data_IF_279050375276
#
_entry.id   IF_279050375276
#
_cell.length_a   1.000
_cell.length_b   1.000
_cell.length_c   1.000
_cell.angle_alpha   90.00
_cell.angle_beta   90.00
_cell.angle_gamma   90.00
#
_symmetry.space_group_name_H-M   'P 1'
#
loop_
_entity.id
_entity.type
_entity.pdbx_description
1 polymer ?
#
# COMPACT_ATOMS: atom_id res chain seq x y z
N UNK A 1 -24.17 -0.18 -25.18
CA UNK A 1 -23.93 1.47 -25.15
C UNK A 1 -23.23 1.79 -23.67
N UNK A 2 -23.81 1.12 -22.31
CA UNK A 2 -23.19 1.11 -21.15
C UNK A 2 -21.69 0.57 -21.06
N UNK A 3 -21.49 -0.72 -21.51
CA UNK A 3 -20.46 -1.36 -21.81
C UNK A 3 -19.26 -0.14 -22.57
N UNK A 4 -19.75 0.52 -23.38
CA UNK A 4 -18.45 1.41 -23.95
C UNK A 4 -18.81 2.42 -23.23
N UNK A 5 -19.28 3.24 -22.92
CA UNK A 5 -19.15 3.97 -21.80
C UNK A 5 -18.11 3.81 -20.43
N UNK A 6 -18.92 2.41 -20.06
CA UNK A 6 -17.29 1.64 -18.85
C UNK A 6 -16.05 1.89 -19.15
N UNK A 7 -15.91 1.60 -20.64
CA UNK A 7 -14.50 0.78 -21.58
C UNK A 7 -13.89 2.79 -21.18
N UNK A 8 -14.62 3.12 -21.16
CA UNK A 8 -13.92 4.91 -21.48
C UNK A 8 -13.43 4.89 -20.34
N UNK A 9 -14.41 5.29 -19.35
CA UNK A 9 -13.91 5.46 -18.42
C UNK A 9 -12.85 4.56 -17.47
N UNK A 10 -13.02 3.24 -17.69
CA UNK A 10 -11.68 2.57 -17.47
C UNK A 10 -10.61 3.30 -18.21
N UNK A 11 -10.51 3.23 -19.39
CA UNK A 11 -9.35 3.48 -20.21
C UNK A 11 -7.97 4.53 -19.49
N UNK A 12 -8.88 5.67 -18.52
CA UNK A 12 -7.60 6.26 -17.95
C UNK A 12 -7.28 5.36 -16.54
N UNK A 13 -8.36 4.82 -16.03
CA UNK A 13 -7.61 3.91 -14.86
C UNK A 13 -6.49 3.16 -15.38
N UNK A 14 -6.74 2.00 -16.30
CA UNK A 14 -6.05 1.01 -17.08
C UNK A 14 -4.47 1.40 -17.48
N UNK A 15 -4.60 2.90 -17.99
CA UNK A 15 -3.50 3.63 -18.52
C UNK A 15 -2.34 3.76 -17.55
N UNK A 16 -3.10 4.52 -16.35
CA UNK A 16 -2.10 4.46 -14.81
C UNK A 16 -1.84 3.21 -14.73
N UNK A 17 -2.69 2.06 -14.25
CA UNK A 17 -1.82 0.85 -13.72
C UNK A 17 -0.72 0.50 -14.62
N UNK A 18 -1.10 0.76 -15.95
CA UNK A 18 0.13 0.03 -17.01
C UNK A 18 1.32 1.48 -16.91
N UNK A 19 1.24 2.37 -16.67
CA UNK A 19 2.16 2.97 -16.22
C UNK A 19 3.13 2.94 -15.06
N UNK A 20 2.52 2.72 -13.93
CA UNK A 20 2.92 2.47 -12.56
C UNK A 20 3.16 0.76 -12.65
N UNK A 21 2.76 -0.45 -13.37
CA UNK A 21 3.28 -1.48 -13.47
C UNK A 21 4.53 -1.25 -14.19
N UNK A 22 4.97 -0.28 -15.52
CA UNK A 22 6.15 -0.61 -16.30
C UNK A 22 6.61 0.06 -15.45
N UNK A 23 6.68 1.36 -14.18
CA UNK A 23 7.81 1.79 -13.73
C UNK A 23 8.01 0.86 -12.69
N UNK A 24 7.32 0.32 -12.11
CA UNK A 24 7.54 -0.80 -11.53
C UNK A 24 8.69 -2.34 -11.74
N UNK A 25 8.27 -2.32 -12.81
CA UNK A 25 9.47 -3.46 -13.79
C UNK A 25 10.63 -2.60 -13.75
N UNK A 26 10.79 -1.21 -14.41
CA UNK A 26 11.91 -1.21 -14.74
C UNK A 26 12.61 -0.42 -13.47
N UNK A 27 11.60 -0.26 -12.41
CA UNK A 27 12.86 -0.48 -10.64
C UNK A 27 13.40 -1.55 -10.38
N UNK A 28 12.24 -2.79 -10.42
CA UNK A 28 13.10 -3.91 -10.42
C UNK A 28 14.33 -4.08 -11.73
N UNK A 29 13.84 -3.97 -12.65
CA UNK A 29 15.17 -4.42 -13.63
C UNK A 29 16.55 -3.32 -13.92
N UNK A 30 16.34 -2.02 -12.98
CA UNK A 30 17.38 -1.20 -12.82
C UNK A 30 17.97 -1.34 -11.33
N UNK A 31 17.38 -2.47 -10.78
CA UNK A 31 18.20 -3.04 -9.19
C UNK A 31 17.31 -1.52 -8.45
N UNK A 32 16.90 -0.59 -8.66
CA UNK A 32 16.49 0.07 -7.54
C UNK A 32 15.55 -0.54 -6.05
N UNK A 33 14.65 -1.50 -6.74
CA UNK A 33 14.06 -2.04 -5.47
C UNK A 33 14.86 -3.07 -4.77
N UNK A 34 15.70 -3.92 -5.24
CA UNK A 34 16.96 -3.96 -4.48
C UNK A 34 17.77 -3.34 -3.54
N UNK A 35 18.43 -2.25 -4.12
CA UNK A 35 19.16 -1.39 -3.58
C UNK A 35 18.07 -0.37 -1.88
N UNK A 36 16.51 -0.22 -2.25
CA UNK A 36 15.85 0.12 -1.43
C UNK A 36 15.47 -0.99 -0.30
N UNK A 37 15.27 -2.32 -0.93
CA UNK A 37 15.40 -3.21 0.39
C UNK A 37 16.25 -3.92 0.87
N UNK A 38 17.44 -3.38 0.16
CA UNK A 38 18.97 -3.21 1.45
C UNK A 38 18.99 -2.36 2.13
N UNK A 39 18.07 -0.97 1.77
CA UNK A 39 18.34 -0.12 2.79
C UNK A 39 17.63 0.07 3.76
N UNK A 40 15.95 -0.88 3.37
CA UNK A 40 15.26 -1.25 4.48
C UNK A 40 15.37 -2.54 5.29
N UNK A 41 15.99 -3.30 4.01
CA UNK A 41 17.13 -4.59 5.03
C UNK A 41 17.96 -3.88 6.33
N UNK A 42 18.37 -2.81 6.17
CA UNK A 42 19.47 -2.59 7.59
C UNK A 42 18.42 -1.81 8.51
N UNK A 43 16.80 -1.40 8.36
CA UNK A 43 15.93 -1.42 9.54
C UNK A 43 16.06 -2.30 10.30
N UNK A 44 16.22 -3.66 10.13
CA UNK A 44 16.64 -4.95 10.89
C UNK A 44 15.51 -5.46 11.77
N UNK A 45 14.92 -5.66 12.66
CA UNK A 45 13.63 -6.10 13.45
C UNK A 45 12.53 -5.28 13.41
N UNK A 46 12.74 -4.02 13.12
CA UNK A 46 11.30 -3.17 12.78
C UNK A 46 11.04 -3.34 11.24
N UNK A 47 11.51 -3.86 10.58
CA UNK A 47 11.28 -4.22 8.90
C UNK A 47 9.55 -4.55 9.27
N UNK A 48 9.21 -5.38 9.92
CA UNK A 48 7.91 -5.66 9.28
C UNK A 48 6.78 -4.79 10.13
N UNK A 49 7.53 -4.08 10.54
CA UNK A 49 6.60 -2.64 10.97
C UNK A 49 6.50 -1.57 10.39
N UNK A 50 7.31 -1.54 9.81
CA UNK A 50 7.68 0.04 8.49
C UNK A 50 7.30 -0.74 7.66
N UNK A 51 7.09 -2.10 6.63
CA UNK A 51 6.59 -2.64 5.62
C UNK A 51 5.20 -1.76 5.75
N UNK A 52 4.73 -2.54 6.66
CA UNK A 52 3.19 -1.96 7.09
C UNK A 52 3.32 -0.67 6.59
N UNK A 53 3.91 0.40 7.17
CA UNK A 53 3.72 1.77 6.86
C UNK A 53 4.34 2.50 5.77
N UNK A 54 4.82 1.66 5.05
CA UNK A 54 5.51 2.30 3.90
C UNK A 54 4.79 1.65 2.74
N UNK A 55 3.40 0.30 3.10
CA UNK A 55 2.79 0.52 2.07
C UNK A 55 1.25 1.15 2.21
N UNK A 56 1.11 1.82 3.40
CA UNK A 56 -0.10 2.46 4.19
C UNK A 56 0.76 4.41 3.25
N UNK A 57 1.97 4.95 3.61
CA UNK A 57 2.19 5.70 2.48
C UNK A 57 1.88 5.61 1.22
N UNK A 58 2.18 4.45 0.70
CA UNK A 58 2.27 3.97 -1.30
C UNK A 58 0.91 4.33 -1.32
N UNK A 59 0.04 3.57 -0.94
CA UNK A 59 -1.68 3.44 -0.82
C UNK A 59 -2.12 5.05 -0.53
N UNK A 60 -1.70 5.90 0.22
CA UNK A 60 -2.36 7.19 -0.08
C UNK A 60 -1.98 7.86 -0.98
N UNK A 61 -0.66 8.29 -1.15
CA UNK A 61 0.03 8.68 -2.34
C UNK A 61 -0.71 8.29 -3.70
N UNK A 62 -1.18 6.60 -4.09
CA UNK A 62 -1.27 6.20 -5.56
C UNK A 62 -3.14 6.25 -5.24
N UNK A 63 -3.57 6.13 -4.10
CA UNK A 63 -4.96 5.99 -4.28
C UNK A 63 -5.40 4.54 -4.23
N UNK A 64 -4.41 3.58 -4.96
CA UNK A 64 -4.98 2.21 -5.31
C UNK A 64 -3.99 1.50 -4.59
N UNK A 65 -4.73 0.26 -4.10
CA UNK A 65 -4.00 -0.70 -3.86
C UNK A 65 -3.60 -1.96 -4.99
N UNK A 66 -3.70 -2.04 -5.75
CA UNK A 66 -3.44 -2.24 -7.02
C UNK A 66 -1.76 -2.00 -7.55
N UNK A 67 -2.22 0.06 -7.82
CA UNK A 67 -0.73 0.51 -7.94
C UNK A 67 0.17 0.06 -7.22
N UNK A 68 0.12 0.53 -5.97
CA UNK A 68 1.07 0.01 -4.82
C UNK A 68 1.30 -1.33 -4.59
N UNK A 69 0.48 -1.87 -4.81
CA UNK A 69 1.11 -3.40 -4.26
C UNK A 69 1.99 -3.93 -5.85
N UNK A 70 1.57 -3.30 -6.95
CA UNK A 70 2.56 -3.75 -7.73
C UNK A 70 3.75 -2.75 -8.10
N UNK A 71 4.02 -2.49 -7.31
CA UNK A 71 5.41 -0.69 -7.05
C UNK A 71 5.67 -1.11 -6.05
N UNK A 72 5.37 -1.79 -4.78
CA UNK A 72 6.35 -2.14 -3.19
C UNK A 72 5.92 -3.60 -3.14
N UNK A 73 5.46 -4.40 -4.08
CA UNK A 73 5.00 -5.69 -3.75
C UNK A 73 6.17 -6.54 -3.38
N UNK A 74 7.16 -6.22 -4.85
CA UNK A 74 8.17 -6.74 -5.44
C UNK A 74 9.39 -6.69 -4.27
N UNK A 75 9.52 -4.89 -3.51
CA UNK A 75 10.40 -4.69 -2.88
C UNK A 75 10.13 -5.23 -1.64
N UNK A 76 8.67 -5.65 -0.85
CA UNK A 76 8.82 -6.58 0.31
C UNK A 76 9.33 -7.83 0.35
N UNK A 77 8.82 -8.34 -1.08
CA UNK A 77 9.46 -10.03 -0.90
C UNK A 77 11.08 -9.62 -1.26
N UNK A 78 11.61 -9.09 -2.10
CA UNK A 78 12.80 -9.25 -2.25
C UNK A 78 13.69 -8.84 -0.74
N UNK A 79 13.02 -7.85 0.11
CA UNK A 79 13.76 -7.46 1.58
C UNK A 79 13.07 -9.04 2.39
N UNK A 80 12.17 -9.21 2.24
CA UNK A 80 12.21 -10.41 3.16
C UNK A 80 13.13 -11.67 2.52
N UNK A 81 13.17 -12.02 1.55
CA UNK A 81 14.54 -13.13 0.92
C UNK A 81 16.17 -12.38 1.69
N UNK A 82 16.31 -11.40 1.41
CA UNK A 82 16.98 -10.30 2.73
C UNK A 82 17.05 -11.07 4.19
N UNK A 83 16.04 -10.46 4.84
CA UNK A 83 16.01 -10.70 5.90
C UNK A 83 15.91 -11.64 6.52
N UNK A 84 15.53 -12.63 5.64
CA UNK A 84 15.02 -14.35 6.24
C UNK A 84 13.46 -14.56 6.86
N UNK A 85 13.19 -13.52 6.40
CA UNK A 85 11.37 -13.30 6.82
C UNK A 85 10.59 -13.86 5.60
N UNK A 86 9.87 -14.82 5.93
CA UNK A 86 8.62 -15.21 5.06
C UNK A 86 7.89 -13.78 3.90
N UNK A 87 8.28 -14.43 2.70
CA UNK A 87 8.04 -13.96 1.77
C UNK A 87 6.75 -13.41 1.62
N UNK A 88 5.66 -14.59 1.75
CA UNK A 88 4.01 -14.25 1.99
C UNK A 88 3.44 -13.58 2.94
N UNK A 89 4.44 -13.95 3.76
CA UNK A 89 3.62 -12.56 5.20
C UNK A 89 4.31 -11.37 4.79
N UNK A 90 5.22 -10.98 4.36
CA UNK A 90 5.45 -9.81 3.91
C UNK A 90 4.59 -8.95 2.46
N UNK A 91 4.56 -10.20 1.46
CA UNK A 91 3.71 -9.80 0.79
C UNK A 91 2.12 -9.62 1.15
N UNK A 92 1.56 -10.10 1.71
CA UNK A 92 0.39 -10.03 3.29
C UNK A 92 0.26 -8.44 3.41
N UNK A 93 1.79 -8.23 4.61
CA UNK A 93 1.66 -7.12 5.11
C UNK A 93 1.18 -5.99 4.30
N UNK A 94 1.82 -5.75 3.21
CA UNK A 94 2.08 -5.16 2.21
C UNK A 94 0.40 -4.79 1.77
N UNK A 95 0.12 -5.81 1.72
CA UNK A 95 -1.54 -5.37 0.83
C UNK A 95 -2.75 -5.02 2.18
N UNK A 96 -2.55 -5.48 3.20
CA UNK A 96 -3.33 -5.38 4.68
C UNK A 96 -2.84 -3.83 4.76
N UNK A 97 -1.43 -3.34 5.06
CA UNK A 97 -1.24 -1.94 5.26
C UNK A 97 -1.60 -0.70 4.49
N UNK A 98 -1.56 -1.51 2.93
CA UNK A 98 -2.28 -0.42 2.16
C UNK A 98 -3.80 -0.01 1.99
N UNK A 99 -4.64 -1.28 2.38
CA UNK A 99 -5.92 -0.79 2.91
C UNK A 99 -6.20 -0.01 3.91
N UNK A 100 -5.36 0.30 5.19
CA UNK A 100 -5.69 1.43 5.83
C UNK A 100 -5.39 2.67 5.38
N UNK A 101 -3.85 2.85 4.41
CA UNK A 101 -3.71 3.87 3.33
C UNK A 101 -5.44 4.44 2.92
N UNK A 102 -5.58 3.37 2.66
CA UNK A 102 -6.67 3.81 1.56
C UNK A 102 -7.68 4.78 1.61
N UNK A 103 -8.39 4.85 3.08
CA UNK A 103 -9.41 5.51 4.26
C UNK A 103 -8.73 6.88 4.16
N UNK A 104 -7.56 7.36 4.19
CA UNK A 104 -6.90 8.66 3.92
C UNK A 104 -6.79 8.89 2.36
N UNK A 105 -6.53 8.27 1.34
CA UNK A 105 -6.78 9.08 0.02
C UNK A 105 -7.52 9.73 -0.56
N UNK A 106 -7.12 11.02 -0.98
CA UNK A 106 -7.82 11.44 -1.19
C UNK A 106 -8.67 11.39 -2.92
N UNK A 107 -8.09 10.29 -3.91
CA UNK A 107 -9.61 9.39 -4.27
C UNK A 107 -11.04 8.87 -3.78
N UNK A 108 -10.41 8.00 -2.19
CA UNK A 108 -11.74 8.00 -1.65
C UNK A 108 -12.24 8.93 -0.90
N UNK A 109 -11.83 9.46 -0.26
CA UNK A 109 -12.18 10.83 0.36
C UNK A 109 -13.23 12.04 -0.50
N UNK A 110 -12.92 12.04 -1.82
CA UNK A 110 -13.66 12.58 -3.00
C UNK A 110 -14.67 11.82 -3.50
N UNK A 111 -14.40 10.85 -3.17
CA UNK A 111 -16.16 9.93 -3.87
C UNK A 111 -16.92 9.70 -2.53
N UNK A 112 -16.34 9.68 -1.38
CA UNK A 112 -16.86 9.87 -0.11
C UNK A 112 -17.78 11.17 -0.39
N UNK A 113 -16.97 12.42 -0.44
CA UNK A 113 -17.76 13.75 -0.12
C UNK A 113 -18.48 14.01 -0.85
N UNK A 114 -18.94 13.06 -2.56
CA UNK A 114 -19.59 13.48 -3.55
C UNK A 114 -20.97 12.41 -3.43
N UNK A 115 -20.56 11.47 -2.66
CA UNK A 115 -21.93 10.41 -2.25
C UNK A 115 -22.71 11.05 -0.88
N UNK A 116 -21.93 11.68 -0.12
CA UNK A 116 -23.04 12.46 1.18
C UNK A 116 -23.22 13.34 0.86
N UNK A 117 -23.05 14.28 -0.49
CA UNK A 117 -23.01 15.61 -0.46
C UNK A 117 -22.38 16.88 0.35
N UNK A 118 -21.47 16.22 0.97
CA UNK A 118 -20.56 17.52 1.38
C UNK A 118 -19.83 18.63 0.92
N UNK A 119 -20.16 19.62 1.36
CA UNK A 119 -19.60 20.62 0.97
C UNK A 119 -18.06 20.50 0.83
N UNK A 120 -17.19 21.03 0.33
CA UNK A 120 -15.42 20.71 -0.45
C UNK A 120 -15.46 21.66 0.95
N UNK A 121 -15.86 22.59 1.77
CA UNK A 121 -14.89 22.73 3.29
C UNK A 121 -14.65 21.69 4.08
N UNK A 122 -15.85 20.90 3.92
CA UNK A 122 -15.76 19.60 5.24
C UNK A 122 -15.48 18.63 4.75
N UNK A 123 -14.83 18.20 3.55
CA UNK A 123 -13.66 17.19 3.33
C UNK A 123 -12.39 17.52 4.29
N UNK A 124 -11.95 18.32 4.44
CA UNK A 124 -10.70 18.51 5.30
C UNK A 124 -10.86 17.82 6.80
N UNK A 125 -12.30 17.93 7.26
CA UNK A 125 -12.37 17.58 8.35
C UNK A 125 -12.65 16.50 8.03
N UNK A 126 -13.57 15.43 7.28
CA UNK A 126 -13.04 14.25 7.02
C UNK A 126 -11.94 13.71 7.34
N UNK A 127 -10.74 13.84 6.26
CA UNK A 127 -9.76 13.80 6.23
C UNK A 127 -8.66 13.89 7.27
N UNK A 128 -8.99 14.32 8.39
CA UNK A 128 -8.84 14.69 9.98
C UNK A 128 -9.14 13.54 10.92
N UNK A 129 -10.65 13.49 10.52
CA UNK A 129 -10.89 12.07 11.14
C UNK A 129 -10.55 10.88 10.81
N UNK A 130 -10.42 10.65 9.34
CA UNK A 130 -9.75 9.03 8.81
C UNK A 130 -8.52 9.22 9.19
N UNK A 131 -7.87 10.54 9.16
CA UNK A 131 -6.31 10.14 9.21
C UNK A 131 -5.82 9.40 10.53
N UNK A 132 -6.08 9.73 11.47
CA UNK A 132 -6.22 9.42 13.01
C UNK A 132 -6.79 8.05 13.19
N UNK A 133 -8.06 7.43 12.71
CA UNK A 133 -7.85 6.09 12.48
C UNK A 133 -7.50 5.37 11.89
N UNK A 134 -6.75 5.59 10.13
CA UNK A 134 -6.17 5.23 9.61
C UNK A 134 -4.68 4.90 10.05
N UNK A 135 -3.73 5.92 11.02
CA UNK A 135 -2.72 5.58 11.44
C UNK A 135 -2.84 5.00 12.35
N UNK A 136 -3.87 4.59 13.83
CA UNK A 136 -3.84 4.18 14.67
C UNK A 136 -4.17 1.99 14.21
N UNK A 137 -4.91 2.30 13.10
CA UNK A 137 -4.86 0.60 12.26
C UNK A 137 -3.61 0.15 11.44
N UNK A 138 -3.19 1.19 10.38
CA UNK A 138 -1.70 1.08 9.92
C UNK A 138 -0.58 0.43 11.06
N UNK A 139 -0.64 0.79 12.39
CA UNK A 139 -0.10 0.54 13.32
C UNK A 139 -0.25 -0.50 14.13
N UNK A 140 -1.49 -1.04 14.27
CA UNK A 140 -2.19 -2.16 14.51
C UNK A 140 -1.71 -3.68 13.34
N UNK A 141 -1.68 -3.03 12.21
CA UNK A 141 -1.28 -3.96 11.54
C UNK A 141 0.13 -4.46 11.09
N UNK A 142 0.85 -3.45 11.55
CA UNK A 142 2.64 -3.62 11.55
C UNK A 142 2.86 -4.50 13.00
N UNK A 143 2.00 -4.29 13.67
CA UNK A 143 2.39 -4.99 15.41
C UNK A 143 2.19 -6.27 14.74
N UNK A 144 0.52 -6.47 14.25
CA UNK A 144 0.33 -7.87 14.10
C UNK A 144 1.28 -8.56 13.07
N UNK A 145 1.82 -8.11 12.14
CA UNK A 145 2.70 -8.24 11.21
C UNK A 145 4.24 -8.66 11.98
N UNK A 146 4.71 -8.03 13.24
CA UNK A 146 5.63 -8.19 14.01
C UNK A 146 5.66 -9.21 14.76
N UNK A 147 4.69 -9.37 15.10
CA UNK A 147 4.00 -10.76 16.03
C UNK A 147 4.10 -11.85 15.50
N UNK A 148 3.72 -11.85 13.57
CA UNK A 148 3.73 -13.16 13.47
C UNK A 148 5.14 -13.32 12.70
N UNK A 149 5.61 -12.22 12.28
CA UNK A 149 7.69 -12.20 11.92
C UNK A 149 8.16 -12.81 12.95
N UNK A 150 8.22 -12.46 14.93
CA UNK A 150 8.97 -13.03 15.37
C UNK A 150 8.30 -13.94 16.45
N UNK A 151 7.23 -14.13 16.99
CA UNK A 151 6.59 -14.80 17.76
C UNK A 151 5.83 -16.23 17.72
N UNK A 152 5.26 -16.25 16.19
CA UNK A 152 4.49 -17.42 15.98
C UNK A 152 4.76 -17.35 14.28
N UNK A 153 5.98 -17.18 13.45
CA UNK A 153 6.53 -17.91 12.04
C UNK A 153 5.95 -18.92 11.45
N UNK A 154 5.49 -19.86 12.12
CA UNK A 154 4.76 -21.05 12.07
C UNK A 154 3.54 -20.68 11.38
N UNK A 155 2.95 -19.82 11.69
CA UNK A 155 1.38 -19.75 11.78
C UNK A 155 1.26 -18.86 10.34
N UNK A 156 2.52 -17.96 9.87
CA UNK A 156 2.52 -17.17 8.83
C UNK A 156 2.31 -18.66 7.29
N UNK A 157 1.53 -18.33 6.24
CA UNK A 157 1.32 -19.67 5.35
C UNK A 157 2.40 -19.54 4.36
#
# INVERSE_FOLDING_TARGET
>A
KILAATAKQLFLSELTIASVLALAYLMNYCGATATLGLAFAATGVLFPFFSALLSWVGVFLTGSDTSANALFGNLQVVTAGRLGLNPVLMAASNSSGGVMGKMISLQSIAVAAAATGMAPADEARLFRFTLRHSIVLACAIGLIVVFYAYVMPGWAP
#
